data_IF_885764352149
#
_entry.id   IF_885764352149
#
_cell.length_a   1.000
_cell.length_b   1.000
_cell.length_c   1.000
_cell.angle_alpha   90.00
_cell.angle_beta   90.00
_cell.angle_gamma   90.00
#
_symmetry.space_group_name_H-M   'P 1'
#
loop_
_entity.id
_entity.type
_entity.pdbx_description
1 polymer ?
#
# COMPACT_ATOMS: atom_id res chain seq x y z
N UNK A 1 -19.08 -52.34 6.97
CA UNK A 1 -19.56 -52.91 5.74
C UNK A 1 -20.84 -53.34 5.70
N UNK A 2 -22.01 -53.00 6.61
CA UNK A 2 -23.45 -52.86 6.60
C UNK A 2 -24.04 -52.62 5.67
N UNK A 3 -24.90 -53.79 5.22
CA UNK A 3 -26.27 -53.42 4.85
C UNK A 3 -26.83 -52.78 3.33
N UNK A 4 -25.86 -52.71 2.43
CA UNK A 4 -26.42 -51.87 1.65
C UNK A 4 -27.43 -52.69 0.31
N UNK A 5 -27.11 -53.49 0.16
CA UNK A 5 -28.35 -54.75 -0.92
C UNK A 5 -28.79 -55.46 -0.11
N UNK A 6 -30.19 -55.37 0.65
CA UNK A 6 -31.12 -56.52 1.15
C UNK A 6 -32.78 -56.17 0.42
N UNK A 7 -33.08 -56.80 -0.71
CA UNK A 7 -34.29 -56.16 -0.71
C UNK A 7 -35.83 -56.80 0.60
N UNK A 8 -36.95 -55.92 0.07
CA UNK A 8 -37.57 -55.43 1.44
C UNK A 8 -38.62 -56.39 1.66
N UNK A 9 -38.61 -57.68 1.20
CA UNK A 9 -39.23 -58.86 2.14
C UNK A 9 -38.65 -59.93 2.84
N UNK A 10 -37.87 -59.31 3.68
CA UNK A 10 -37.19 -61.10 4.43
C UNK A 10 -37.62 -59.61 6.05
N UNK A 11 -38.97 -59.30 6.46
CA UNK A 11 -38.48 -58.89 7.89
C UNK A 11 -38.63 -60.40 9.05
N UNK A 12 -37.46 -60.62 9.00
CA UNK A 12 -37.11 -62.03 10.18
C UNK A 12 -35.70 -62.36 10.18
N UNK A 13 -34.50 -61.41 10.24
CA UNK A 13 -33.39 -61.62 10.06
C UNK A 13 -32.15 -61.22 11.26
N UNK A 14 -32.40 -62.41 12.50
CA UNK A 14 -31.83 -62.07 13.67
C UNK A 14 -30.28 -61.55 13.66
N UNK A 15 -29.60 -61.51 12.56
CA UNK A 15 -27.91 -61.67 12.12
C UNK A 15 -27.73 -59.99 11.73
N UNK A 16 -28.74 -59.29 11.76
CA UNK A 16 -28.43 -57.66 11.52
C UNK A 16 -28.95 -56.75 12.59
N UNK A 17 -27.58 -56.71 13.38
CA UNK A 17 -27.56 -55.97 14.52
C UNK A 17 -26.60 -54.74 13.83
N UNK A 18 -26.64 -53.52 13.43
CA UNK A 18 -26.39 -52.94 13.39
C UNK A 18 -26.13 -51.20 13.82
N UNK A 19 -25.55 -51.89 15.03
CA UNK A 19 -25.89 -51.18 16.07
C UNK A 19 -23.90 -50.31 15.89
N UNK A 20 -24.42 -48.89 15.90
CA UNK A 20 -23.75 -47.64 15.35
C UNK A 20 -22.72 -47.30 16.20
N UNK A 21 -22.90 -47.68 17.51
CA UNK A 21 -21.82 -47.61 18.56
C UNK A 21 -20.71 -48.92 18.95
N UNK A 22 -20.89 -49.91 17.98
CA UNK A 22 -20.06 -50.95 17.70
C UNK A 22 -18.55 -50.52 16.44
N UNK A 23 -18.68 -49.13 16.05
CA UNK A 23 -18.06 -49.30 15.07
C UNK A 23 -17.38 -47.63 16.04
N UNK A 24 -17.87 -47.22 16.59
CA UNK A 24 -17.02 -45.90 17.32
C UNK A 24 -16.53 -46.74 18.63
N UNK A 25 -16.92 -47.72 19.03
CA UNK A 25 -16.00 -48.46 20.09
C UNK A 25 -14.87 -49.19 19.19
N UNK A 26 -15.40 -49.54 18.48
CA UNK A 26 -13.78 -50.35 17.95
C UNK A 26 -12.77 -49.66 17.76
N UNK A 27 -13.29 -48.50 16.90
CA UNK A 27 -11.95 -47.36 17.22
C UNK A 27 -11.04 -46.76 18.07
N UNK A 28 -12.03 -46.60 19.16
CA UNK A 28 -11.50 -46.04 20.78
C UNK A 28 -10.70 -46.97 21.55
N UNK A 29 -11.42 -48.49 21.08
CA UNK A 29 -10.54 -49.84 21.29
C UNK A 29 -9.51 -49.25 20.72
N UNK A 30 -9.40 -49.81 19.47
CA UNK A 30 -8.10 -49.27 18.61
C UNK A 30 -7.03 -48.69 18.81
N UNK A 31 -7.68 -47.22 19.36
CA UNK A 31 -6.84 -46.41 20.02
C UNK A 31 -6.03 -46.53 21.09
N UNK A 32 -6.99 -47.39 22.15
CA UNK A 32 -6.98 -47.87 23.44
C UNK A 32 -5.57 -49.02 23.70
N UNK A 33 -5.65 -50.15 22.65
CA UNK A 33 -4.94 -50.92 22.30
C UNK A 33 -3.67 -50.85 21.73
N UNK A 34 -3.02 -49.42 21.73
CA UNK A 34 -2.11 -48.85 20.74
C UNK A 34 -1.13 -49.14 22.20
N UNK A 35 0.32 -49.76 22.05
CA UNK A 35 1.16 -49.38 23.62
C UNK A 35 1.07 -48.02 23.79
N UNK A 36 1.15 -47.12 24.67
CA UNK A 36 1.45 -45.99 25.02
C UNK A 36 2.46 -45.19 24.61
N UNK A 37 4.02 -46.29 24.92
CA UNK A 37 4.64 -45.65 24.05
C UNK A 37 5.24 -45.55 22.99
N UNK A 38 4.51 -46.57 22.03
CA UNK A 38 4.40 -46.00 20.57
C UNK A 38 3.77 -45.20 19.74
N UNK A 39 2.60 -44.89 20.33
CA UNK A 39 2.02 -43.84 20.08
C UNK A 39 1.97 -42.00 20.33
N UNK A 40 2.73 -41.81 21.75
CA UNK A 40 3.83 -41.09 21.82
C UNK A 40 4.83 -40.61 20.64
N UNK A 41 5.96 -42.14 20.68
CA UNK A 41 6.70 -41.79 19.45
C UNK A 41 6.50 -41.43 18.47
N UNK A 42 5.44 -42.19 17.98
CA UNK A 42 5.14 -41.33 16.36
C UNK A 42 4.45 -40.19 16.48
N UNK A 43 3.62 -39.95 17.53
CA UNK A 43 3.36 -37.88 17.66
C UNK A 43 4.55 -37.44 17.51
N UNK A 44 5.80 -37.81 18.78
CA UNK A 44 6.56 -37.04 18.64
C UNK A 44 7.13 -36.72 16.93
N UNK A 45 7.35 -37.80 16.55
CA UNK A 45 8.22 -37.56 15.17
C UNK A 45 7.57 -36.75 14.09
N UNK A 46 5.90 -37.21 14.41
CA UNK A 46 5.02 -36.31 13.20
C UNK A 46 5.16 -34.43 13.72
N UNK A 47 5.56 -34.23 14.83
CA UNK A 47 5.56 -33.11 15.20
C UNK A 47 7.11 -32.43 14.82
N UNK A 48 7.95 -33.14 15.08
CA UNK A 48 9.50 -32.79 15.06
C UNK A 48 9.59 -32.48 13.38
N UNK A 49 8.82 -34.00 12.54
CA UNK A 49 8.87 -33.56 11.13
C UNK A 49 8.24 -32.57 10.71
N UNK A 50 7.20 -31.81 11.10
CA UNK A 50 6.72 -30.48 10.76
C UNK A 50 7.24 -29.43 10.99
N UNK A 51 7.84 -29.34 12.18
CA UNK A 51 8.52 -28.61 12.91
C UNK A 51 9.83 -28.13 11.99
N UNK A 52 10.46 -29.41 11.44
CA UNK A 52 11.28 -29.29 10.71
C UNK A 52 11.31 -28.98 9.49
N UNK A 53 10.29 -29.16 8.50
CA UNK A 53 9.74 -28.66 7.65
C UNK A 53 9.26 -27.09 7.59
N UNK A 54 8.56 -27.04 8.51
CA UNK A 54 8.07 -25.39 8.72
C UNK A 54 9.81 -24.46 8.58
N UNK A 55 10.52 -24.88 9.61
CA UNK A 55 11.95 -24.51 9.80
C UNK A 55 12.78 -24.33 8.53
N UNK A 56 12.51 -25.35 7.67
CA UNK A 56 13.06 -25.51 6.64
C UNK A 56 12.44 -24.40 5.32
N UNK A 57 11.58 -24.29 5.32
CA UNK A 57 10.17 -23.44 4.52
C UNK A 57 10.80 -22.43 5.19
N UNK A 58 10.72 -21.72 6.06
CA UNK A 58 10.89 -20.56 6.59
C UNK A 58 12.66 -20.06 6.22
N UNK A 59 13.48 -21.17 6.49
CA UNK A 59 15.20 -20.42 5.86
C UNK A 59 14.96 -20.75 4.12
N UNK A 60 14.15 -21.33 3.53
CA UNK A 60 14.30 -21.54 2.52
C UNK A 60 13.63 -20.02 1.87
N UNK A 61 12.56 -19.02 2.41
CA UNK A 61 12.22 -18.23 2.12
C UNK A 61 12.87 -17.22 2.51
N UNK A 62 13.80 -17.40 3.77
CA UNK A 62 14.42 -15.99 4.30
C UNK A 62 15.82 -16.16 3.34
N UNK A 63 16.47 -16.89 2.90
CA UNK A 63 17.42 -17.38 1.95
C UNK A 63 17.17 -16.65 0.64
N UNK A 64 15.89 -17.19 0.08
CA UNK A 64 15.32 -16.22 -0.96
C UNK A 64 15.18 -14.65 -0.90
N UNK A 65 14.40 -14.24 0.29
CA UNK A 65 14.59 -12.92 0.62
C UNK A 65 15.51 -12.36 -0.02
N UNK A 66 16.41 -12.87 1.64
CA UNK A 66 17.88 -11.93 1.86
C UNK A 66 18.93 -11.76 -0.15
N UNK A 67 18.90 -13.13 -0.55
CA UNK A 67 19.37 -12.98 -1.98
C UNK A 67 18.51 -11.81 -2.95
N UNK A 68 17.21 -11.96 -3.26
CA UNK A 68 16.57 -11.06 -3.70
C UNK A 68 16.87 -9.30 -3.55
N UNK A 69 16.64 -9.26 -2.38
CA UNK A 69 17.63 -7.97 -1.07
C UNK A 69 18.72 -7.73 -1.55
N UNK A 70 19.74 -8.62 -1.63
CA UNK A 70 21.21 -8.38 -2.40
C UNK A 70 21.33 -8.16 -3.69
N UNK A 71 20.43 -8.37 -4.60
CA UNK A 71 20.47 -7.82 -5.64
C UNK A 71 19.93 -6.63 -5.99
N UNK A 72 19.57 -5.78 -5.07
CA UNK A 72 19.02 -4.47 -5.52
C UNK A 72 20.20 -3.87 -6.36
N UNK A 73 19.40 -3.80 -7.10
CA UNK A 73 20.14 -2.64 -8.33
C UNK A 73 20.73 -1.41 -7.74
N UNK A 74 21.51 -1.46 -8.45
CA UNK A 74 22.33 0.36 -8.05
C UNK A 74 22.29 1.40 -8.62
N UNK A 75 21.20 2.38 -9.01
CA UNK A 75 21.17 2.75 -10.00
C UNK A 75 22.16 4.46 -9.70
N UNK A 76 22.83 4.60 -11.07
CA UNK A 76 23.62 5.21 -11.26
C UNK A 76 22.60 7.61 -11.18
N UNK A 77 21.25 6.79 -11.79
CA UNK A 77 20.75 7.99 -12.29
C UNK A 77 20.95 9.22 -13.13
N UNK A 78 21.30 8.32 -14.11
CA UNK A 78 22.63 9.13 -15.28
C UNK A 78 21.34 8.30 -16.29
N UNK A 79 21.03 9.22 -17.55
CA UNK A 79 19.54 8.62 -18.34
C UNK A 79 18.43 8.00 -18.08
N UNK A 80 18.66 7.02 -18.39
CA UNK A 80 17.68 5.85 -18.13
C UNK A 80 17.52 5.30 -17.12
N UNK A 81 18.98 4.93 -16.36
CA UNK A 81 19.28 4.44 -15.31
C UNK A 81 18.79 5.10 -13.94
N UNK A 82 17.24 4.70 -13.51
CA UNK A 82 17.02 5.35 -12.31
C UNK A 82 15.74 4.53 -11.83
N UNK A 83 15.29 4.65 -10.78
CA UNK A 83 13.88 3.91 -9.94
C UNK A 83 12.61 4.34 -10.49
N UNK A 84 11.72 3.96 -10.73
CA UNK A 84 10.28 4.45 -11.14
C UNK A 84 9.47 5.19 -9.64
N UNK A 85 10.33 4.64 -8.72
CA UNK A 85 10.29 5.42 -7.57
C UNK A 85 11.06 6.05 -6.16
N UNK A 86 10.22 6.71 -5.58
CA UNK A 86 11.60 6.90 -4.45
C UNK A 86 11.29 5.98 -3.35
N UNK A 87 13.18 5.54 -3.59
CA UNK A 87 13.22 4.68 -2.58
C UNK A 87 13.31 4.86 -0.85
N UNK A 88 12.00 4.96 -0.33
CA UNK A 88 12.10 4.93 0.86
C UNK A 88 10.85 4.33 1.38
N UNK A 89 11.51 3.68 2.90
CA UNK A 89 10.16 3.18 3.74
C UNK A 89 9.01 3.87 4.20
N UNK A 90 7.42 3.58 4.00
CA UNK A 90 6.86 3.92 3.62
C UNK A 90 5.57 3.19 4.63
N UNK A 91 5.22 3.68 5.81
CA UNK A 91 4.15 2.52 6.26
C UNK A 91 2.51 2.89 5.97
N UNK A 92 1.64 1.87 6.42
CA UNK A 92 0.52 2.18 6.10
C UNK A 92 0.06 3.60 7.44
N UNK A 93 -1.19 3.91 6.55
CA UNK A 93 -1.49 5.02 7.17
C UNK A 93 -3.57 4.95 7.41
N UNK A 94 -4.10 5.29 8.43
CA UNK A 94 -5.60 5.21 8.46
C UNK A 94 -5.85 6.69 7.68
N UNK A 95 -7.06 6.63 6.89
CA UNK A 95 -7.45 8.41 6.24
C UNK A 95 -9.03 7.76 6.37
N UNK A 96 -9.47 8.56 7.21
CA UNK A 96 -11.34 8.87 6.67
C UNK A 96 -11.64 9.56 5.72
N UNK A 97 -12.28 9.09 4.75
CA UNK A 97 -12.91 9.98 3.76
C UNK A 97 -14.15 10.66 4.35
N UNK A 98 -14.62 11.98 4.05
CA UNK A 98 -15.78 12.85 4.47
C UNK A 98 -15.65 14.09 4.04
N UNK A 99 -16.98 14.61 4.20
CA UNK A 99 -17.30 15.78 3.95
C UNK A 99 -16.71 16.76 5.25
N UNK A 100 -15.84 17.47 4.69
CA UNK A 100 -15.67 18.49 5.64
C UNK A 100 -15.05 20.24 5.00
N UNK A 101 -15.09 20.54 5.84
CA UNK A 101 -15.19 22.50 5.91
C UNK A 101 -13.83 22.71 5.48
N UNK A 102 -12.80 21.74 5.54
CA UNK A 102 -10.91 22.38 5.15
C UNK A 102 -10.96 21.99 3.86
N UNK A 103 -9.36 22.51 3.42
CA UNK A 103 -9.34 23.17 1.91
C UNK A 103 -10.24 23.73 1.51
N UNK A 104 -10.56 24.60 1.51
CA UNK A 104 -12.37 25.78 0.47
C UNK A 104 -11.39 25.94 -0.62
N UNK A 105 -12.15 26.29 -1.69
CA UNK A 105 -11.99 26.34 -2.92
C UNK A 105 -11.46 27.87 -2.82
N UNK A 106 -12.83 28.83 -2.09
CA UNK A 106 -12.37 30.20 -1.76
C UNK A 106 -12.58 30.59 0.01
N UNK A 107 -12.10 31.47 -0.28
CA UNK A 107 -12.02 32.48 1.50
C UNK A 107 -10.62 32.03 2.32
N UNK A 108 -10.93 33.38 3.53
CA UNK A 108 -9.39 33.48 3.93
C UNK A 108 -8.99 32.32 4.90
N UNK A 109 -7.70 32.16 4.39
CA UNK A 109 -6.71 31.25 4.81
C UNK A 109 -6.95 29.72 3.62
N UNK A 110 -7.75 29.78 2.78
CA UNK A 110 -7.85 28.52 1.11
C UNK A 110 -6.59 28.16 1.06
N UNK A 111 -5.66 29.34 0.39
CA UNK A 111 -4.38 29.59 -0.07
C UNK A 111 -3.16 28.55 1.08
N UNK A 112 -3.70 29.37 2.36
CA UNK A 112 -2.27 28.70 2.97
C UNK A 112 -2.83 27.00 3.56
N UNK A 113 -4.01 26.61 3.55
CA UNK A 113 -4.69 25.24 3.49
C UNK A 113 -3.59 24.72 2.22
N UNK A 114 -4.18 25.15 1.36
CA UNK A 114 -3.83 24.11 0.31
C UNK A 114 -1.94 24.55 -0.05
N UNK A 115 -1.53 25.53 0.47
CA UNK A 115 -0.28 25.23 0.09
C UNK A 115 0.39 24.24 1.62
N UNK A 116 0.14 24.42 2.40
CA UNK A 116 0.40 23.64 3.89
C UNK A 116 0.21 22.31 3.01
N UNK A 117 0.02 21.25 1.84
CA UNK A 117 0.16 20.19 1.47
C UNK A 117 1.55 19.86 1.06
N UNK A 118 2.22 20.83 0.39
CA UNK A 118 3.34 20.47 0.16
C UNK A 118 4.69 21.08 0.74
N UNK A 119 5.68 20.59 0.83
CA UNK A 119 7.08 21.25 1.55
C UNK A 119 7.18 22.32 1.12
N UNK A 120 7.21 23.61 1.54
CA UNK A 120 7.54 25.26 1.28
C UNK A 120 9.00 25.43 0.83
N UNK A 121 9.63 24.35 1.11
CA UNK A 121 11.44 24.20 0.88
C UNK A 121 11.29 23.89 -0.18
N UNK A 122 11.24 22.87 -1.00
CA UNK A 122 11.89 22.27 -2.37
C UNK A 122 10.34 21.76 -3.02
N UNK A 123 9.33 21.98 -2.49
CA UNK A 123 8.05 22.08 -3.52
C UNK A 123 7.63 20.39 -4.62
N UNK A 124 7.84 19.63 -3.55
CA UNK A 124 8.42 17.88 -3.61
C UNK A 124 9.38 17.64 -4.34
N UNK A 125 10.74 18.40 -4.58
CA UNK A 125 11.53 18.59 -5.71
C UNK A 125 12.38 17.56 -4.52
N UNK A 126 13.08 16.24 -5.17
CA UNK A 126 13.98 15.52 -4.85
C UNK A 126 15.67 15.77 -5.29
N UNK A 127 16.54 15.26 -4.82
CA UNK A 127 18.22 15.50 -5.78
C UNK A 127 18.61 13.93 -5.28
N UNK A 128 18.65 13.21 -6.47
CA UNK A 128 19.31 11.57 -5.89
C UNK A 128 20.38 11.44 -6.98
N UNK A 129 20.95 10.68 -6.48
CA UNK A 129 22.39 10.23 -7.52
C UNK A 129 23.66 10.57 -7.24
N UNK A 130 25.13 10.90 -7.53
CA UNK A 130 25.79 11.39 -7.40
C UNK A 130 25.60 12.95 -7.84
N UNK A 131 24.91 13.20 -8.86
CA UNK A 131 24.84 14.30 -9.57
C UNK A 131 23.48 15.06 -8.74
N UNK A 132 22.99 14.76 -7.80
CA UNK A 132 21.69 15.06 -7.42
C UNK A 132 20.87 15.52 -8.15
N UNK A 133 20.60 14.59 -9.28
CA UNK A 133 19.60 14.86 -10.49
C UNK A 133 18.24 14.98 -9.49
N UNK A 134 17.47 16.24 -10.27
CA UNK A 134 16.42 16.38 -10.17
C UNK A 134 14.90 15.39 -10.37
N UNK A 135 14.38 15.42 -9.59
CA UNK A 135 12.98 14.63 -9.81
C UNK A 135 11.71 14.83 -8.78
N UNK A 136 10.36 14.99 -9.05
CA UNK A 136 9.60 15.47 -8.59
C UNK A 136 8.65 14.24 -7.68
N UNK A 137 8.05 14.04 -6.55
CA UNK A 137 7.76 13.19 -5.82
C UNK A 137 6.33 13.39 -6.32
N UNK A 138 5.96 12.47 -7.11
CA UNK A 138 4.20 11.97 -7.99
C UNK A 138 3.38 12.75 -7.25
N UNK A 139 3.67 12.56 -5.76
CA UNK A 139 2.33 12.86 -4.70
C UNK A 139 2.14 13.97 -4.34
N UNK A 140 3.75 14.65 -4.50
CA UNK A 140 3.41 16.39 -4.79
C UNK A 140 2.69 16.98 -5.75
N UNK A 141 3.39 16.65 -7.17
CA UNK A 141 2.84 16.85 -8.25
C UNK A 141 1.43 16.55 -8.55
N UNK A 142 0.60 15.77 -8.06
CA UNK A 142 -0.42 16.07 -8.12
C UNK A 142 -1.42 16.86 -6.92
N UNK A 143 -0.54 17.40 -6.04
CA UNK A 143 -1.23 18.00 -4.91
C UNK A 143 -1.17 19.43 -5.42
N UNK A 144 0.12 19.86 -6.59
CA UNK A 144 0.25 20.75 -6.86
C UNK A 144 -0.85 21.11 -7.98
N UNK A 145 -1.01 19.87 -9.07
CA UNK A 145 -1.51 20.06 -10.29
C UNK A 145 -3.59 20.60 -9.62
N UNK A 146 -3.49 19.61 -8.39
CA UNK A 146 -4.99 20.07 -8.15
C UNK A 146 -5.31 21.57 -7.57
N UNK A 147 -4.41 21.95 -6.69
CA UNK A 147 -4.48 23.69 -6.08
C UNK A 147 -4.16 24.62 -7.57
N UNK A 148 -4.01 24.20 -8.19
CA UNK A 148 -3.65 24.71 -9.39
C UNK A 148 -4.80 24.71 -10.69
N UNK A 149 -5.75 23.82 -10.51
CA UNK A 149 -7.20 23.44 -10.77
C UNK A 149 -8.16 24.05 -10.04
N UNK A 150 -7.80 24.15 -8.60
CA UNK A 150 -8.81 24.97 -8.00
C UNK A 150 -8.55 26.87 -8.03
N UNK A 151 -6.81 26.84 -8.39
CA UNK A 151 -6.78 28.48 -8.74
C UNK A 151 -7.53 29.22 -9.83
N UNK A 152 -7.65 27.96 -10.77
CA UNK A 152 -8.00 28.36 -12.12
C UNK A 152 -9.75 28.63 -12.28
N UNK A 153 -10.03 28.00 -11.13
CA UNK A 153 -11.66 27.81 -11.01
C UNK A 153 -12.21 29.77 -10.73
N UNK A 154 -11.52 30.19 -10.12
CA UNK A 154 -11.73 31.50 -8.98
C UNK A 154 -11.00 32.81 -9.79
N UNK A 155 -9.96 32.97 -10.47
CA UNK A 155 -9.24 33.63 -11.97
C UNK A 155 -10.19 33.67 -12.64
N UNK A 156 -11.04 34.31 -13.03
CA UNK A 156 -11.33 34.37 -14.46
C UNK A 156 -10.39 34.69 -15.54
N UNK A 157 -9.27 35.40 -15.26
CA UNK A 157 -8.18 35.46 -16.11
C UNK A 157 -7.20 34.20 -16.34
N UNK A 158 -7.22 33.65 -14.87
CA UNK A 158 -6.68 32.53 -14.91
C UNK A 158 -7.39 31.46 -15.59
N UNK A 159 -8.61 31.56 -15.26
CA UNK A 159 -9.75 30.57 -16.30
C UNK A 159 -9.74 29.96 -17.60
N UNK A 160 -8.73 30.76 -18.53
CA UNK A 160 -8.66 30.81 -19.66
C UNK A 160 -7.81 29.44 -19.75
N UNK A 161 -8.04 28.28 -20.90
CA UNK A 161 -7.78 26.72 -20.99
C UNK A 161 -6.43 27.69 -20.82
N UNK A 162 -5.58 27.47 -19.97
CA UNK A 162 -3.62 27.52 -20.01
C UNK A 162 -3.33 26.18 -20.38
N UNK A 163 -2.25 26.39 -21.10
CA UNK A 163 -1.85 24.68 -21.54
C UNK A 163 -1.26 24.69 -19.78
N UNK A 164 -1.02 24.48 -19.16
CA UNK A 164 -0.86 24.13 -17.85
C UNK A 164 -2.28 23.76 -17.25
N UNK A 165 -2.98 24.23 -16.96
CA UNK A 165 -4.49 23.45 -16.76
C UNK A 165 -4.55 21.86 -17.42
N UNK A 166 -4.64 22.18 -19.14
CA UNK A 166 -4.92 20.81 -19.94
C UNK A 166 -3.85 20.20 -19.25
N UNK A 167 -2.31 20.62 -19.03
CA UNK A 167 -1.17 19.36 -18.22
C UNK A 167 -1.96 19.09 -17.36
N UNK A 168 -1.91 19.66 -16.28
CA UNK A 168 -2.99 19.24 -14.69
C UNK A 168 -3.33 18.47 -14.88
N UNK A 169 -5.52 18.73 -15.74
CA UNK A 169 -5.99 17.39 -16.26
C UNK A 169 -5.86 16.27 -16.63
N UNK A 170 -4.65 16.36 -17.57
CA UNK A 170 -4.01 15.04 -18.20
C UNK A 170 -3.16 14.53 -17.38
N UNK A 171 -2.80 14.97 -16.40
CA UNK A 171 -1.51 14.56 -15.93
C UNK A 171 -2.42 13.33 -14.66
N UNK A 172 -3.46 14.52 -14.06
CA UNK A 172 -4.42 13.84 -12.87
C UNK A 172 -4.86 12.52 -13.62
N UNK A 173 -6.23 12.78 -14.62
CA UNK A 173 -6.54 11.53 -15.64
C UNK A 173 -5.93 10.54 -15.70
N UNK A 174 -4.47 10.79 -16.08
CA UNK A 174 -3.29 9.40 -16.71
C UNK A 174 -3.35 8.72 -15.11
N UNK A 175 -2.47 9.79 -14.23
CA UNK A 175 -2.15 8.92 -12.38
C UNK A 175 -3.38 8.01 -12.03
N UNK A 176 -4.75 8.33 -12.23
CA UNK A 176 -6.36 8.19 -11.93
C UNK A 176 -6.33 6.56 -12.87
N UNK A 177 -5.80 6.45 -13.79
CA UNK A 177 -6.23 5.25 -14.43
C UNK A 177 -5.01 4.43 -14.99
N UNK A 178 -3.80 4.70 -14.28
CA UNK A 178 -2.44 4.02 -13.78
C UNK A 178 -2.83 3.51 -12.59
N UNK A 179 -3.84 4.17 -11.99
CA UNK A 179 -3.89 3.28 -10.83
C UNK A 179 -4.86 2.58 -10.30
N UNK A 180 -5.52 3.08 -10.95
CA UNK A 180 -7.48 2.04 -11.17
C UNK A 180 -7.76 1.34 -10.06
N UNK A 181 -8.22 2.50 -8.90
CA UNK A 181 -8.35 2.36 -7.46
C UNK A 181 -9.44 1.68 -7.70
N UNK A 182 -9.78 0.00 -7.13
CA UNK A 182 -11.09 -0.53 -7.30
C UNK A 182 -11.76 -0.58 -5.69
N UNK A 183 -11.39 0.43 -4.94
CA UNK A 183 -11.62 0.32 -3.24
C UNK A 183 -13.37 0.85 -3.26
N UNK A 184 -14.29 -0.16 -2.86
CA UNK A 184 -15.64 0.13 -3.00
C UNK A 184 -16.12 1.14 -1.91
N UNK A 185 -16.68 2.48 -2.09
CA UNK A 185 -16.83 3.64 -1.12
C UNK A 185 -18.36 3.01 -0.70
N UNK A 186 -18.66 3.36 0.10
CA UNK A 186 -20.78 3.06 0.65
C UNK A 186 -21.09 4.28 0.16
N UNK A 187 -22.18 4.06 -0.22
CA UNK A 187 -23.47 4.57 -0.34
C UNK A 187 -24.08 4.65 0.69
N UNK A 188 -24.69 5.91 1.03
CA UNK A 188 -25.77 6.17 2.16
C UNK A 188 -26.80 7.01 1.44
N UNK A 189 -27.89 6.43 1.10
CA UNK A 189 -29.04 6.94 0.79
C UNK A 189 -29.87 7.81 1.50
N UNK A 190 -29.30 7.98 2.68
CA UNK A 190 -30.64 8.54 4.12
C UNK A 190 -29.61 9.76 4.42
N UNK A 191 -28.31 9.80 3.88
CA UNK A 191 -27.61 11.46 4.31
C UNK A 191 -28.01 12.13 2.96
N UNK A 192 -28.40 13.45 2.72
CA UNK A 192 -28.40 14.39 1.99
C UNK A 192 -27.23 15.00 1.66
N UNK A 193 -26.34 14.72 1.04
CA UNK A 193 -25.13 15.01 0.66
C UNK A 193 -24.96 16.62 0.35
N UNK A 194 -24.15 17.18 0.18
CA UNK A 194 -23.84 18.41 -0.30
C UNK A 194 -24.54 18.54 -1.23
N UNK A 195 -24.81 18.19 -2.49
CA UNK A 195 -26.03 17.90 -3.70
C UNK A 195 -27.32 17.76 -3.24
N UNK A 196 -28.07 17.60 -1.92
CA UNK A 196 -29.32 17.13 -1.86
C UNK A 196 -29.41 15.34 -2.42
N UNK A 197 -28.35 14.64 -2.98
CA UNK A 197 -29.06 13.13 -3.02
C UNK A 197 -28.25 12.40 -1.66
N UNK A 198 -27.74 11.46 -2.19
CA UNK A 198 -27.33 9.72 -1.09
C UNK A 198 -25.50 10.32 -1.10
N UNK A 199 -25.33 10.63 0.39
CA UNK A 199 -23.37 11.10 0.07
C UNK A 199 -23.13 9.46 0.29
N UNK A 200 -21.71 9.47 -0.38
CA UNK A 200 -20.97 8.53 0.52
C UNK A 200 -20.62 8.66 2.06
N UNK A 201 -20.95 7.78 2.81
CA UNK A 201 -21.04 7.45 4.04
C UNK A 201 -19.76 7.82 4.52
N UNK A 202 -19.31 8.27 5.54
CA UNK A 202 -17.83 8.63 6.43
C UNK A 202 -17.33 7.06 6.23
N UNK A 203 -16.34 6.95 5.51
CA UNK A 203 -15.28 5.76 5.10
C UNK A 203 -14.19 5.81 5.87
N UNK A 204 -13.05 4.80 6.29
CA UNK A 204 -12.29 4.57 6.70
C UNK A 204 -10.99 3.34 5.70
N UNK A 205 -9.97 4.00 4.91
CA UNK A 205 -8.91 3.15 4.38
C UNK A 205 -7.91 3.25 4.48
N UNK A 206 -7.11 2.26 4.53
CA UNK A 206 -5.64 2.01 4.61
C UNK A 206 -5.03 2.68 3.35
N UNK A 207 -4.58 3.81 3.83
CA UNK A 207 -3.55 4.49 2.38
C UNK A 207 -2.20 4.29 2.97
N UNK A 208 -1.21 5.13 2.35
CA UNK A 208 0.35 5.10 2.14
C UNK A 208 0.14 6.05 3.63
N UNK A 209 1.86 6.05 4.25
CA UNK A 209 1.69 7.36 5.22
C UNK A 209 2.17 8.37 4.59
N UNK A 210 1.55 9.98 4.25
CA UNK A 210 2.17 10.41 3.58
C UNK A 210 2.95 11.53 4.33
N UNK A 211 3.13 11.27 5.41
CA UNK A 211 3.77 12.24 6.69
C UNK A 211 5.13 11.70 6.42
N UNK A 212 5.27 10.53 6.35
CA UNK A 212 6.36 9.68 5.99
C UNK A 212 7.34 9.96 4.74
N UNK A 213 6.63 10.39 3.85
CA UNK A 213 6.92 10.91 2.36
C UNK A 213 7.35 12.14 2.55
N UNK A 214 6.35 12.72 3.04
CA UNK A 214 7.02 14.75 3.69
C UNK A 214 8.48 14.69 4.37
N UNK A 215 8.34 13.60 5.57
CA UNK A 215 9.63 13.81 6.12
C UNK A 215 11.09 13.82 5.21
N UNK A 216 10.48 12.76 4.39
CA UNK A 216 12.07 12.29 3.22
C UNK A 216 12.16 13.35 2.33
N UNK A 217 11.33 13.45 1.68
CA UNK A 217 11.70 14.88 0.80
C UNK A 217 12.14 15.88 1.73
N UNK A 218 11.79 16.52 2.83
CA UNK A 218 12.37 17.56 3.32
C UNK A 218 14.42 16.93 3.73
N UNK A 219 14.08 15.60 4.55
CA UNK A 219 15.68 15.63 4.55
C UNK A 219 16.51 15.12 3.52
N UNK A 220 15.78 14.92 2.16
CA UNK A 220 16.45 14.98 1.04
C UNK A 220 16.96 16.87 0.29
N UNK A 221 15.98 17.03 0.69
CA UNK A 221 16.13 19.16 0.34
C UNK A 221 17.42 19.49 1.36
N UNK A 222 17.23 19.21 2.67
CA UNK A 222 19.07 19.83 3.91
C UNK A 222 20.08 18.89 3.31
N UNK A 223 19.83 18.01 3.00
CA UNK A 223 21.23 16.79 2.53
C UNK A 223 21.61 17.62 1.12
N UNK A 224 20.77 18.20 0.33
CA UNK A 224 21.33 18.64 -1.33
C UNK A 224 21.55 19.99 -0.66
N UNK A 225 21.21 20.81 0.54
CA UNK A 225 21.70 22.18 0.96
C UNK A 225 23.49 21.61 1.35
N UNK A 226 23.37 20.93 2.44
CA UNK A 226 24.73 20.46 2.70
C UNK A 226 25.51 20.23 1.73
N UNK A 227 25.04 19.95 0.68
CA UNK A 227 25.80 19.36 -0.94
C UNK A 227 26.38 20.40 -1.63
N UNK A 228 25.11 21.51 -1.77
CA UNK A 228 25.38 22.37 -2.69
C UNK A 228 26.31 23.40 -1.75
N UNK A 229 26.02 23.56 -0.04
CA UNK A 229 27.30 24.47 0.35
C UNK A 229 28.59 24.03 0.30
N UNK A 230 28.94 22.65 0.20
CA UNK A 230 29.98 22.16 -0.01
C UNK A 230 30.48 22.49 -1.37
N UNK A 231 30.10 22.63 -2.21
CA UNK A 231 30.45 22.56 -3.51
C UNK A 231 30.04 23.90 -4.37
N UNK A 232 29.89 24.88 -3.49
CA UNK A 232 29.30 25.64 -4.28
C UNK A 232 29.59 26.55 -5.28
N UNK A 233 31.31 26.41 -4.72
CA UNK A 233 32.51 27.19 -5.61
C UNK A 233 32.32 26.70 -7.16
N UNK A 234 31.83 25.29 -7.02
CA UNK A 234 32.49 24.11 -8.51
C UNK A 234 30.98 24.40 -9.17
N UNK A 235 30.08 24.25 -8.48
CA UNK A 235 28.12 24.83 -9.16
C UNK A 235 28.09 25.74 -9.66
N UNK A 236 28.57 27.15 -9.13
CA UNK A 236 28.38 28.59 -9.36
C UNK A 236 29.68 29.06 -10.41
N UNK A 237 30.24 28.31 -11.10
CA UNK A 237 30.94 28.29 -12.34
C UNK A 237 30.33 29.10 -13.21
N UNK A 238 29.09 28.35 -13.27
CA UNK A 238 28.01 27.99 -14.45
C UNK A 238 26.95 29.07 -14.18
N UNK A 239 27.06 29.97 -13.36
CA UNK A 239 25.43 30.79 -13.82
C UNK A 239 24.58 30.05 -12.91
N UNK A 240 24.41 29.13 -12.22
CA UNK A 240 23.36 28.27 -11.67
C UNK A 240 22.51 29.45 -10.99
N UNK A 241 20.88 29.53 -11.36
CA UNK A 241 19.84 30.23 -10.46
C UNK A 241 19.84 29.74 -9.25
N UNK A 242 20.45 28.98 -8.09
CA UNK A 242 20.73 29.22 -7.02
C UNK A 242 22.47 29.68 -6.43
N UNK A 243 23.04 30.18 -7.45
CA UNK A 243 24.13 31.08 -7.34
C UNK A 243 23.97 32.34 -7.17
N UNK A 244 22.71 33.12 -7.55
CA UNK A 244 22.47 34.48 -7.59
C UNK A 244 21.90 34.72 -6.21
N UNK A 245 22.83 35.43 -5.32
CA UNK A 245 22.08 36.22 -4.12
C UNK A 245 22.04 37.64 -4.53
#
# INVERSE_FOLDING_TARGET
MCCRDVPSDHLSNPDCDCDPYTEVADFASRLNSLPPERSLLEMRLSIAALVALNLAVACFHTVRIVKVRSERHVYSYIGADWPNHFDIAVGPAEMTYEETARYPILGPGADAMWTSLIPETNRGYVRLGSDRRVFVVAMFHQLHCLDEIRRSLVDLERASPSAHFHHCMNYLRQHFLCKADTTLEPYDSTQAGMWGQGSIAGFTRECRDWSAVHEAVERNYVEWLDFFSANQSVLCLWDSPFCSA
#
